data_IF_077000760514
#
_entry.id   IF_077000760514
#
_cell.length_a   1.000
_cell.length_b   1.000
_cell.length_c   1.000
_cell.angle_alpha   90.00
_cell.angle_beta   90.00
_cell.angle_gamma   90.00
#
_symmetry.space_group_name_H-M   'P 1'
#
loop_
_entity.id
_entity.type
_entity.pdbx_description
1 polymer ?
#
# COMPACT_ATOMS: atom_id res chain seq x y z
N UNK A 1 24.62 21.49 -25.92
CA UNK A 1 23.65 21.56 -26.07
C UNK A 1 22.71 20.76 -25.29
N UNK A 2 22.05 20.87 -24.41
CA UNK A 2 21.86 19.80 -23.50
C UNK A 2 20.20 19.83 -23.96
N UNK A 3 19.40 18.72 -24.33
CA UNK A 3 18.35 18.51 -24.51
C UNK A 3 17.25 18.55 -23.40
N UNK A 4 17.06 20.18 -22.94
CA UNK A 4 16.08 19.79 -21.87
C UNK A 4 14.45 19.72 -22.45
N UNK A 5 14.32 18.34 -22.69
CA UNK A 5 12.92 18.18 -22.69
C UNK A 5 12.50 17.86 -20.91
N UNK A 6 11.73 18.96 -21.46
CA UNK A 6 10.15 19.19 -20.46
C UNK A 6 10.02 18.08 -19.33
N UNK A 7 10.70 17.94 -18.51
CA UNK A 7 11.09 16.48 -17.55
C UNK A 7 9.59 16.34 -16.24
N UNK A 8 9.02 18.02 -16.35
CA UNK A 8 8.25 18.12 -14.96
C UNK A 8 6.80 17.97 -14.83
N UNK A 9 6.39 17.04 -15.36
CA UNK A 9 5.27 16.47 -15.24
C UNK A 9 4.40 15.12 -15.56
N UNK A 10 6.08 14.25 -16.25
CA UNK A 10 5.99 12.84 -16.41
C UNK A 10 5.34 11.88 -15.48
N UNK A 11 5.85 12.19 -14.03
CA UNK A 11 5.28 11.20 -13.12
C UNK A 11 4.19 11.61 -12.80
N UNK A 12 3.80 13.11 -12.86
CA UNK A 12 2.30 13.25 -12.04
C UNK A 12 1.34 12.63 -13.15
N UNK A 13 1.71 12.48 -14.46
CA UNK A 13 1.00 11.87 -15.28
C UNK A 13 0.60 10.36 -14.95
N UNK A 14 1.80 9.93 -14.83
CA UNK A 14 1.75 8.42 -14.95
C UNK A 14 0.98 8.25 -13.27
N UNK A 15 1.47 8.90 -12.68
CA UNK A 15 0.33 8.93 -11.06
C UNK A 15 -1.01 9.38 -10.90
N UNK A 16 -1.18 10.19 -11.47
CA UNK A 16 -2.56 10.25 -11.85
C UNK A 16 -3.58 9.31 -12.87
N UNK A 17 -2.71 8.94 -13.66
CA UNK A 17 -3.33 8.16 -14.71
C UNK A 17 -3.38 6.58 -13.76
N UNK A 18 -2.40 6.33 -12.63
CA UNK A 18 -2.55 5.36 -12.04
C UNK A 18 -4.01 5.02 -10.78
N UNK A 19 -4.04 6.64 -10.26
CA UNK A 19 -4.62 6.30 -9.59
C UNK A 19 -6.55 6.57 -10.47
N UNK A 20 -6.28 6.65 -11.49
CA UNK A 20 -7.46 6.63 -12.03
C UNK A 20 -8.01 5.37 -12.51
N UNK A 21 -7.25 4.67 -13.38
CA UNK A 21 -7.19 3.19 -13.02
C UNK A 21 -7.37 2.64 -12.11
N UNK A 22 -7.25 2.73 -11.09
CA UNK A 22 -7.20 1.87 -9.71
C UNK A 22 -8.98 1.80 -9.37
N UNK A 23 -9.63 2.93 -9.98
CA UNK A 23 -11.07 3.51 -9.57
C UNK A 23 -11.40 3.80 -8.44
N UNK A 24 -10.24 4.99 -7.32
CA UNK A 24 -10.95 6.19 -7.16
C UNK A 24 -11.17 7.14 -7.43
N UNK A 25 -12.11 7.36 -6.43
CA UNK A 25 -12.95 8.61 -7.14
C UNK A 25 -12.25 9.88 -6.73
N UNK A 26 -12.77 11.50 -6.71
CA UNK A 26 -11.69 12.48 -6.58
C UNK A 26 -11.26 12.92 -5.11
N UNK A 27 -12.52 12.19 -4.51
CA UNK A 27 -11.98 12.80 -2.63
C UNK A 27 -10.91 12.30 -2.38
N UNK A 28 -10.62 10.49 -2.75
CA UNK A 28 -9.48 9.33 -1.79
C UNK A 28 -8.32 10.26 -3.42
N UNK A 29 -8.46 10.51 -4.29
CA UNK A 29 -7.14 10.91 -5.06
C UNK A 29 -6.79 12.10 -4.19
N UNK A 30 -7.14 12.97 -3.72
CA UNK A 30 -6.81 13.95 -3.48
C UNK A 30 -6.24 13.69 -2.21
N UNK A 31 -6.79 12.98 -1.15
CA UNK A 31 -6.00 12.93 -0.21
C UNK A 31 -5.10 12.40 -0.06
N UNK A 32 -4.92 10.93 -0.85
CA UNK A 32 -3.65 10.48 -1.18
C UNK A 32 -2.36 11.41 -1.86
N UNK A 33 -2.88 12.07 -2.49
CA UNK A 33 -1.78 13.01 -2.99
C UNK A 33 -1.53 13.83 -2.21
N UNK A 34 -2.05 14.52 -1.61
CA UNK A 34 -1.84 15.48 -0.09
C UNK A 34 -0.88 14.13 0.71
N UNK A 35 -1.10 13.32 1.11
CA UNK A 35 -0.55 12.29 1.77
C UNK A 35 0.97 12.24 1.46
N UNK A 36 0.85 11.92 0.31
CA UNK A 36 2.19 11.37 -0.91
C UNK A 36 3.17 12.76 -0.75
N UNK A 37 2.48 13.75 -0.75
CA UNK A 37 3.44 14.86 -0.58
C UNK A 37 4.22 15.24 1.06
N UNK A 38 3.06 15.23 1.70
CA UNK A 38 2.93 14.93 3.22
C UNK A 38 3.99 14.28 4.14
N UNK A 39 4.26 13.12 3.54
CA UNK A 39 5.00 11.70 3.67
C UNK A 39 6.54 11.73 3.18
N UNK A 40 6.46 12.14 1.51
CA UNK A 40 7.58 11.60 0.68
C UNK A 40 9.02 11.51 1.36
N UNK A 41 9.67 12.42 2.35
CA UNK A 41 10.76 12.21 3.22
C UNK A 41 10.60 10.90 3.86
N UNK A 42 9.52 11.38 4.89
CA UNK A 42 9.73 9.87 6.33
C UNK A 42 9.79 8.74 5.51
N UNK A 43 9.16 8.73 4.02
CA UNK A 43 8.68 7.19 3.56
C UNK A 43 10.37 7.21 3.32
N UNK A 44 10.79 7.71 2.56
CA UNK A 44 11.95 7.65 1.74
C UNK A 44 13.72 7.31 2.32
N UNK A 45 13.75 8.78 3.20
CA UNK A 45 14.63 8.65 4.06
C UNK A 45 15.57 7.22 4.16
N UNK A 46 15.02 5.82 5.11
CA UNK A 46 16.09 5.17 5.02
C UNK A 46 16.54 4.82 3.93
N UNK A 47 15.88 4.11 2.51
CA UNK A 47 16.43 3.75 1.45
C UNK A 47 17.21 5.01 0.44
N UNK A 48 17.08 6.50 1.00
CA UNK A 48 18.41 7.20 -0.22
C UNK A 48 19.37 7.25 0.84
N UNK A 49 19.25 7.15 2.43
CA UNK A 49 20.46 6.92 3.32
C UNK A 49 20.97 6.07 3.25
N UNK A 50 20.61 4.63 2.63
CA UNK A 50 21.28 3.10 2.73
C UNK A 50 21.64 2.72 1.53
N UNK A 51 21.41 3.77 0.59
CA UNK A 51 22.35 3.87 -0.79
C UNK A 51 23.21 5.14 -0.94
N UNK A 52 23.17 5.87 -0.52
CA UNK A 52 24.05 7.32 -0.48
C UNK A 52 24.67 7.88 0.87
N UNK A 53 25.74 8.41 1.33
CA UNK A 53 26.99 8.21 2.21
C UNK A 53 27.05 9.64 2.16
N UNK A 54 26.97 10.58 1.00
CA UNK A 54 27.10 11.70 1.17
C UNK A 54 26.15 13.16 1.17
N UNK A 55 26.49 13.60 2.07
CA UNK A 55 25.16 15.03 2.46
C UNK A 55 24.30 15.03 1.44
N UNK A 56 25.58 15.92 0.77
CA UNK A 56 24.73 16.29 -0.42
C UNK A 56 24.08 16.45 -1.30
N UNK A 57 24.52 14.82 -2.09
CA UNK A 57 23.88 13.72 -2.43
C UNK A 57 22.61 13.48 -1.81
N UNK A 58 22.32 13.33 -0.64
CA UNK A 58 21.83 12.70 0.24
C UNK A 58 20.56 14.06 0.03
N UNK A 59 20.76 15.27 -0.01
CA UNK A 59 19.73 16.26 -0.08
C UNK A 59 19.33 16.35 -1.09
N UNK A 60 20.48 16.44 -2.61
CA UNK A 60 19.99 16.61 -3.85
C UNK A 60 19.05 15.40 -3.99
N UNK A 61 18.89 14.26 -3.48
CA UNK A 61 18.34 12.90 -4.43
C UNK A 61 16.35 13.26 -3.55
N UNK A 62 16.66 13.77 -2.27
CA UNK A 62 15.12 14.20 -1.53
C UNK A 62 14.71 15.41 -1.78
N UNK A 63 15.21 16.59 -2.64
CA UNK A 63 14.79 17.32 -2.99
C UNK A 63 14.17 17.03 -4.45
N UNK A 64 15.05 16.28 -5.13
CA UNK A 64 14.49 15.83 -6.70
C UNK A 64 12.78 14.72 -6.13
N UNK A 65 12.95 13.77 -5.45
CA UNK A 65 11.77 13.36 -4.78
C UNK A 65 10.75 14.35 -4.45
N UNK A 66 10.94 15.25 -3.68
CA UNK A 66 9.85 16.57 -3.31
C UNK A 66 9.24 16.69 -4.75
N UNK A 67 10.18 17.35 -5.35
CA UNK A 67 9.59 17.84 -6.41
C UNK A 67 9.15 17.10 -7.75
N UNK A 68 9.10 15.76 -7.84
CA UNK A 68 8.94 14.47 -8.75
C UNK A 68 7.09 14.94 -9.12
N UNK A 69 6.60 15.10 -8.18
CA UNK A 69 4.98 15.44 -8.76
C UNK A 69 4.51 16.71 -9.28
N UNK A 70 5.04 17.46 -8.43
CA UNK A 70 5.20 19.09 -8.38
C UNK A 70 5.95 19.33 -8.05
N UNK A 71 6.19 20.86 -8.55
CA UNK A 71 6.90 21.88 -8.14
C UNK A 71 6.45 23.04 -7.52
N UNK A 72 6.52 23.58 -6.33
CA UNK A 72 5.70 24.55 -5.41
C UNK A 72 6.50 25.47 -6.35
N UNK A 73 4.93 26.88 -5.97
CA UNK A 73 5.20 27.69 -6.64
C UNK A 73 5.69 29.12 -5.61
N UNK A 74 6.53 29.23 -5.86
CA UNK A 74 6.85 31.29 -5.62
C UNK A 74 6.09 32.22 -5.08
N UNK A 75 5.12 32.27 -6.07
CA UNK A 75 3.57 33.39 -5.78
C UNK A 75 2.83 33.26 -5.48
N UNK A 76 2.74 31.40 -5.22
CA UNK A 76 1.37 31.12 -4.88
C UNK A 76 1.34 29.60 -3.94
N UNK A 77 0.97 29.58 -2.68
CA UNK A 77 1.45 28.50 -1.33
C UNK A 77 0.02 28.10 -1.15
N UNK A 78 -0.71 27.26 -1.63
CA UNK A 78 -1.95 26.47 -1.99
C UNK A 78 -2.58 25.82 0.00
N UNK A 79 -1.03 25.88 0.20
CA UNK A 79 -0.91 25.07 2.49
C UNK A 79 -1.71 26.49 3.34
N UNK A 80 -1.53 27.99 2.50
CA UNK A 80 -1.92 29.00 3.53
C UNK A 80 -3.97 28.96 3.13
N UNK A 81 -4.18 28.58 2.05
CA UNK A 81 -5.92 27.98 2.00
C UNK A 81 -6.33 26.91 3.23
N UNK A 82 -5.43 26.63 3.40
CA UNK A 82 -5.50 25.27 4.32
C UNK A 82 -5.50 25.76 6.01
N UNK A 83 -6.90 25.35 6.85
CA UNK A 83 -7.41 25.36 8.34
C UNK A 83 -6.40 24.22 8.48
N UNK A 84 -5.04 24.15 9.32
CA UNK A 84 -4.43 22.48 9.28
C UNK A 84 -5.21 21.39 10.81
N UNK A 85 -6.80 22.52 11.32
CA UNK A 85 -7.17 21.29 12.81
C UNK A 85 -7.71 20.24 11.90
N UNK A 86 -8.48 19.88 11.18
CA UNK A 86 -8.87 18.50 10.16
C UNK A 86 -8.10 18.32 9.71
N UNK A 87 -7.04 18.19 9.24
CA UNK A 87 -5.99 17.40 8.67
C UNK A 87 -5.43 17.02 10.23
N UNK A 88 -4.77 17.67 10.90
CA UNK A 88 -4.12 17.44 12.17
C UNK A 88 -4.94 16.25 12.92
N UNK A 89 -6.16 16.71 13.36
CA UNK A 89 -7.54 15.55 13.89
C UNK A 89 -7.70 14.48 13.11
N UNK A 90 -7.75 14.04 11.23
CA UNK A 90 -7.35 12.96 11.16
C UNK A 90 -6.12 12.23 11.53
N UNK A 91 -4.84 12.95 11.42
CA UNK A 91 -3.67 11.95 11.83
C UNK A 91 -3.64 11.70 13.35
N UNK A 92 -4.33 12.54 14.25
CA UNK A 92 -4.18 12.15 15.57
C UNK A 92 -4.94 10.85 15.84
N UNK A 93 -6.03 10.94 15.25
CA UNK A 93 -7.28 9.92 15.19
C UNK A 93 -6.86 8.70 14.50
N UNK A 94 -6.20 8.46 13.21
CA UNK A 94 -5.56 7.32 12.54
C UNK A 94 -4.44 6.53 13.35
N UNK A 95 -3.63 7.54 14.07
CA UNK A 95 -2.59 6.79 15.18
C UNK A 95 -2.94 6.46 15.86
N UNK A 96 -4.18 7.22 16.90
CA UNK A 96 -4.79 6.32 18.01
C UNK A 96 -5.89 5.51 17.59
N UNK A 97 -6.23 5.47 16.62
CA UNK A 97 -6.52 3.96 16.23
C UNK A 97 -5.71 2.61 15.70
N UNK A 98 -4.79 3.10 15.02
CA UNK A 98 -3.74 2.23 14.85
C UNK A 98 -3.07 1.82 16.82
N UNK A 99 -2.37 2.45 17.27
CA UNK A 99 -1.64 2.16 18.37
C UNK A 99 -2.46 1.68 20.00
N UNK A 100 -3.62 2.33 19.94
CA UNK A 100 -4.53 2.06 21.15
C UNK A 100 -5.07 0.59 20.50
N UNK A 101 -5.71 0.75 19.81
CA UNK A 101 -7.51 -0.32 19.31
C UNK A 101 -7.02 -1.46 18.72
N UNK A 102 -6.13 -1.15 17.49
CA UNK A 102 -5.58 -2.59 17.08
C UNK A 102 -4.45 -2.80 17.18
N UNK A 103 -3.42 -2.35 17.86
CA UNK A 103 -2.08 -3.13 18.44
C UNK A 103 -2.02 -3.15 19.71
N UNK A 104 -2.88 -2.18 20.98
CA UNK A 104 -3.22 -2.49 22.10
C UNK A 104 -1.36 -1.69 23.08
N UNK A 105 -1.08 -1.28 21.75
CA UNK A 105 -0.24 0.02 22.77
C UNK A 105 -0.48 1.08 23.42
N UNK A 106 -1.72 0.86 24.64
CA UNK A 106 -2.47 2.04 25.21
C UNK A 106 -0.96 3.37 25.65
N UNK A 107 -1.63 4.66 25.75
CA UNK A 107 -1.01 5.79 26.24
C UNK A 107 0.09 5.94 25.00
N UNK A 108 0.42 5.41 24.20
CA UNK A 108 1.70 6.14 23.49
C UNK A 108 1.41 7.10 22.78
N UNK A 109 0.37 7.94 22.35
CA UNK A 109 -0.03 9.20 22.17
C UNK A 109 -0.07 10.16 22.99
N UNK A 110 -0.79 9.57 24.15
CA UNK A 110 -0.60 10.64 25.01
C UNK A 110 0.30 10.96 26.27
N UNK A 111 1.12 9.98 25.80
CA UNK A 111 2.88 9.97 26.69
C UNK A 111 3.73 11.04 25.23
N UNK A 112 3.67 10.75 24.17
CA UNK A 112 4.08 11.69 23.42
C UNK A 112 3.52 13.30 23.80
N UNK A 113 2.16 13.33 23.63
CA UNK A 113 1.63 14.74 23.89
C UNK A 113 1.74 15.14 25.06
N UNK A 114 1.73 14.44 26.33
CA UNK A 114 2.51 14.95 27.21
C UNK A 114 3.91 15.01 27.38
N UNK A 115 4.83 14.66 26.58
CA UNK A 115 5.97 15.07 26.81
C UNK A 115 6.11 16.18 26.09
N UNK A 116 5.58 16.61 25.23
CA UNK A 116 5.66 17.95 24.50
C UNK A 116 4.58 19.29 25.06
N UNK A 117 4.59 19.58 26.35
CA UNK A 117 3.89 20.18 27.39
C UNK A 117 3.45 21.83 26.27
N UNK A 118 4.53 22.36 25.42
CA UNK A 118 4.74 23.64 24.51
C UNK A 118 4.29 23.63 23.60
N UNK A 119 3.01 22.87 23.33
CA UNK A 119 1.95 22.90 22.61
C UNK A 119 2.24 23.72 20.76
N UNK A 120 3.42 23.37 20.48
CA UNK A 120 3.76 23.58 18.53
C UNK A 120 4.11 21.94 18.25
N UNK A 121 2.95 21.27 17.91
CA UNK A 121 2.70 19.73 17.39
C UNK A 121 1.59 19.84 16.00
N UNK A 122 1.83 18.80 15.30
CA UNK A 122 1.18 18.51 14.22
C UNK A 122 -0.38 18.32 14.94
N UNK A 123 -0.64 17.74 15.85
CA UNK A 123 -1.59 17.71 17.06
C UNK A 123 -2.29 18.77 17.94
N UNK A 124 -1.26 19.85 18.33
CA UNK A 124 -1.84 20.73 19.58
C UNK A 124 -3.04 21.18 19.49
N UNK A 125 -4.08 21.30 17.96
CA UNK A 125 -5.04 21.63 17.78
C UNK A 125 -6.12 20.72 17.88
N UNK A 126 -5.43 19.39 17.53
CA UNK A 126 -6.31 17.75 16.78
C UNK A 126 -7.33 17.52 17.98
N UNK A 127 -8.29 16.96 17.70
CA UNK A 127 -9.27 17.01 18.51
C UNK A 127 -9.39 15.08 17.88
N UNK A 128 -9.89 14.01 18.60
CA UNK A 128 -9.84 12.60 17.86
C UNK A 128 -11.38 12.83 17.53
N UNK A 129 -11.87 12.16 16.30
CA UNK A 129 -12.99 11.99 15.86
C UNK A 129 -13.41 11.07 16.27
N UNK A 130 -14.40 10.86 16.80
CA UNK A 130 -15.25 9.76 18.04
C UNK A 130 -15.83 8.82 16.99
N UNK A 131 -16.65 9.23 15.86
CA UNK A 131 -16.81 8.48 14.79
C UNK A 131 -16.05 7.37 14.00
N UNK A 132 -15.05 7.58 14.00
CA UNK A 132 -13.77 6.35 13.45
C UNK A 132 -13.51 6.02 14.92
N UNK A 133 -13.39 5.90 16.05
CA UNK A 133 -13.06 4.92 17.06
C UNK A 133 -14.13 4.62 17.48
N UNK A 134 -15.55 4.39 17.06
CA UNK A 134 -16.41 3.64 17.40
C UNK A 134 -16.44 2.88 16.52
N UNK A 135 -15.70 2.58 15.06
CA UNK A 135 -16.29 1.63 14.36
C UNK A 135 -14.81 0.90 14.53
N UNK A 136 -14.49 0.94 15.65
CA UNK A 136 -12.54 0.13 15.49
C UNK A 136 -12.90 0.09 17.34
N UNK A 137 -13.59 -0.45 17.73
CA UNK A 137 -13.92 -0.09 19.31
C UNK A 137 -13.78 -2.37 19.43
N UNK A 138 -12.95 -2.79 19.67
CA UNK A 138 -12.60 -4.27 20.01
C UNK A 138 -11.72 -4.62 18.42
N UNK A 139 -11.85 -4.14 17.36
CA UNK A 139 -11.31 -4.49 16.04
C UNK A 139 -10.07 -5.11 16.55
N UNK A 140 -9.59 -6.13 15.31
CA UNK A 140 -8.30 -6.87 15.70
C UNK A 140 -7.42 -6.24 14.66
N UNK A 141 -6.16 -5.96 14.49
CA UNK A 141 -5.34 -5.75 13.68
C UNK A 141 -5.44 -6.98 12.32
N UNK A 142 -6.39 -6.15 11.38
CA UNK A 142 -6.48 -7.35 10.24
C UNK A 142 -6.17 -6.51 9.06
N UNK A 143 -6.21 -6.97 7.66
CA UNK A 143 -5.93 -5.93 6.28
C UNK A 143 -7.15 -5.40 6.19
N UNK A 144 -8.26 -5.99 6.53
CA UNK A 144 -9.21 -4.99 6.24
C UNK A 144 -9.75 -4.04 7.21
N UNK A 145 -9.57 -4.38 8.35
CA UNK A 145 -9.58 -2.92 9.73
C UNK A 145 -8.85 -2.04 9.18
N UNK A 146 -7.02 -2.49 8.83
CA UNK A 146 -6.11 -1.41 8.34
C UNK A 146 -6.62 -0.63 6.88
N UNK A 147 -7.43 -1.60 6.34
CA UNK A 147 -7.34 -1.11 4.41
C UNK A 147 -8.90 -0.22 5.09
N UNK A 148 -9.81 -0.21 5.52
CA UNK A 148 -10.65 0.76 6.01
C UNK A 148 -10.80 1.87 6.70
N UNK A 149 -9.52 1.73 7.51
CA UNK A 149 -8.79 3.35 8.13
C UNK A 149 -8.01 3.73 7.21
N UNK A 150 -7.61 2.84 6.34
CA UNK A 150 -6.59 3.79 5.14
C UNK A 150 -7.97 4.70 4.36
N UNK A 151 -8.78 4.05 4.07
CA UNK A 151 -9.48 4.90 3.20
C UNK A 151 -10.44 5.94 3.89
N UNK A 152 -11.09 5.64 5.12
CA UNK A 152 -11.43 7.16 5.95
C UNK A 152 -10.59 7.91 6.13
N UNK A 153 -9.23 7.66 6.50
CA UNK A 153 -8.48 8.71 6.32
C UNK A 153 -7.94 9.38 4.85
N UNK A 154 -7.94 8.39 3.96
CA UNK A 154 -7.84 9.36 2.94
C UNK A 154 -8.63 10.06 2.36
N UNK A 155 -9.93 9.65 2.20
CA UNK A 155 -11.02 10.26 2.03
C UNK A 155 -11.77 11.44 2.80
N UNK A 156 -11.18 11.65 3.78
CA UNK A 156 -11.72 12.66 4.71
C UNK A 156 -10.66 13.48 4.36
N UNK A 157 -9.36 13.66 4.40
CA UNK A 157 -8.17 14.71 4.19
C UNK A 157 -8.84 15.22 2.54
N UNK A 158 -9.20 13.93 1.70
CA UNK A 158 -9.63 14.14 0.12
C UNK A 158 -10.61 15.24 0.25
N UNK A 159 -11.93 15.29 1.13
CA UNK A 159 -13.06 15.83 1.11
C UNK A 159 -12.65 17.35 1.65
N UNK A 160 -12.29 17.40 2.60
CA UNK A 160 -11.77 18.42 3.32
C UNK A 160 -10.69 19.69 2.17
N UNK A 161 -10.19 18.91 0.91
CA UNK A 161 -9.11 19.68 -0.11
C UNK A 161 -10.17 20.23 -0.96
N UNK A 162 -11.31 19.32 -1.42
CA UNK A 162 -12.04 19.26 -2.71
C UNK A 162 -12.87 20.19 -2.20
N UNK A 163 -13.37 20.84 -1.07
CA UNK A 163 -14.29 21.62 -0.25
C UNK A 163 -13.31 23.18 -0.61
N UNK A 164 -11.99 22.97 -0.61
CA UNK A 164 -11.07 24.32 -0.53
C UNK A 164 -10.93 24.26 -2.42
N UNK A 165 -11.57 23.52 -3.06
CA UNK A 165 -11.31 23.59 -4.74
C UNK A 165 -9.93 23.50 -5.07
N UNK A 166 -8.81 23.01 -4.22
CA UNK A 166 -7.54 22.17 -4.87
C UNK A 166 -7.65 21.26 -5.62
N UNK A 167 -6.72 21.87 -6.44
CA UNK A 167 -6.47 20.67 -7.50
C UNK A 167 -5.79 19.60 -7.48
N UNK A 168 -5.24 18.56 -7.85
CA UNK A 168 -4.04 17.56 -7.25
C UNK A 168 -2.54 18.11 -7.37
N UNK A 169 -1.95 18.80 -7.83
CA UNK A 169 -0.82 19.80 -7.85
C UNK A 169 -1.09 20.59 -6.51
N UNK A 170 -2.45 21.05 -6.58
CA UNK A 170 -2.07 22.27 -5.03
C UNK A 170 -2.08 21.02 -4.11
N UNK A 171 -2.75 19.76 -3.29
CA UNK A 171 -3.15 19.28 -2.84
C UNK A 171 -1.39 19.28 -2.58
N UNK A 172 -1.04 17.97 -3.66
CA UNK A 172 0.36 17.80 -3.06
C UNK A 172 1.63 18.67 -2.53
N UNK A 173 1.55 19.94 -3.22
CA UNK A 173 2.50 21.12 -2.99
C UNK A 173 1.92 21.69 -1.17
N UNK A 174 0.62 21.78 -0.85
CA UNK A 174 0.16 21.50 0.49
C UNK A 174 0.69 20.50 1.50
N UNK A 175 0.80 19.76 1.11
CA UNK A 175 0.86 17.99 1.95
C UNK A 175 2.69 18.55 2.11
N UNK A 176 3.19 18.57 1.11
CA UNK A 176 4.95 18.85 1.71
C UNK A 176 5.18 20.32 2.50
N UNK A 177 4.45 21.09 2.02
CA UNK A 177 4.32 22.37 2.89
C UNK A 177 3.67 22.60 4.30
N UNK A 178 2.91 21.80 4.66
CA UNK A 178 2.49 21.32 6.06
C UNK A 178 3.37 20.25 6.80
N UNK A 179 3.94 19.26 6.04
CA UNK A 179 5.21 18.47 6.25
C UNK A 179 6.11 19.78 6.72
N UNK A 180 6.55 20.34 5.63
CA UNK A 180 7.48 21.10 6.51
C UNK A 180 7.69 21.77 7.59
N UNK A 181 6.44 22.56 7.68
CA UNK A 181 5.47 23.62 9.30
C UNK A 181 6.15 22.23 10.01
N UNK A 182 5.26 21.77 10.11
CA UNK A 182 5.25 20.66 11.16
C UNK A 182 6.39 19.62 11.67
N UNK A 183 7.49 19.87 10.61
CA UNK A 183 8.89 19.29 10.79
C UNK A 183 10.27 20.23 11.16
N UNK A 184 9.45 21.64 11.09
CA UNK A 184 10.49 22.52 11.97
C UNK A 184 10.17 22.94 13.57
N UNK A 185 8.53 22.30 13.85
CA UNK A 185 8.20 22.92 15.07
C UNK A 185 8.32 21.66 15.77
N UNK A 186 8.27 20.29 15.70
CA UNK A 186 8.22 18.96 16.22
C UNK A 186 8.59 17.84 15.45
N UNK A 187 9.92 17.46 14.94
CA UNK A 187 10.65 16.75 14.08
C UNK A 187 10.07 15.92 14.45
N UNK A 188 10.36 14.87 16.00
CA UNK A 188 10.43 13.51 16.06
C UNK A 188 8.92 13.26 16.19
N UNK A 189 8.21 13.83 16.67
CA UNK A 189 6.19 13.82 16.63
C UNK A 189 6.12 13.41 15.43
N UNK A 190 6.47 14.44 14.22
CA UNK A 190 5.88 14.22 12.95
C UNK A 190 6.28 13.34 12.46
N UNK A 191 7.21 12.99 12.49
CA UNK A 191 7.92 11.20 12.00
C UNK A 191 7.09 10.12 12.48
N UNK A 192 7.11 10.37 14.16
CA UNK A 192 6.62 9.10 14.33
C UNK A 192 4.99 8.75 14.37
N UNK A 193 3.97 9.92 13.85
CA UNK A 193 2.46 9.93 13.53
C UNK A 193 2.60 9.61 11.51
N UNK A 194 3.75 10.25 11.29
CA UNK A 194 3.67 9.84 9.52
C UNK A 194 4.19 8.45 9.55
N UNK A 195 5.28 7.95 10.27
CA UNK A 195 5.76 6.10 10.28
C UNK A 195 4.56 5.72 10.29
N UNK A 196 3.76 5.79 11.84
CA UNK A 196 2.78 4.74 11.88
C UNK A 196 1.72 4.58 11.27
N UNK A 197 1.44 5.61 10.01
CA UNK A 197 0.68 5.85 9.15
C UNK A 197 1.15 4.36 8.33
N UNK A 198 2.23 5.56 7.62
CA UNK A 198 3.30 4.96 6.48
C UNK A 198 3.13 2.68 6.84
N UNK A 199 3.59 2.37 8.24
CA UNK A 199 3.74 1.30 8.21
C UNK A 199 2.61 0.80 8.50
N UNK A 200 1.60 1.10 8.65
CA UNK A 200 -0.14 0.54 8.12
C UNK A 200 -0.82 0.47 7.22
N UNK A 201 -0.13 1.13 6.57
CA UNK A 201 -0.97 0.79 4.98
C UNK A 201 -0.98 -0.42 4.35
N UNK A 202 -2.20 -0.65 4.02
CA UNK A 202 -2.61 -2.12 3.29
C UNK A 202 -1.54 -2.52 1.91
N UNK A 203 -1.50 -3.14 1.57
CA UNK A 203 -0.46 -3.42 0.40
C UNK A 203 -0.53 -2.91 -0.88
N UNK A 204 -2.11 -1.95 -1.21
CA UNK A 204 -2.25 -1.09 -2.35
C UNK A 204 -1.83 0.27 -2.30
N UNK A 205 -2.14 0.88 -0.38
CA UNK A 205 -1.88 2.06 -0.29
C UNK A 205 0.17 2.29 -0.27
N UNK A 206 0.51 0.92 0.01
CA UNK A 206 1.99 1.11 0.50
C UNK A 206 2.69 0.94 -1.02
N UNK A 207 1.99 0.07 -2.25
CA UNK A 207 2.03 0.49 -3.50
C UNK A 207 1.93 1.91 -3.77
N UNK A 208 1.27 2.44 -3.61
CA UNK A 208 1.19 3.95 -3.64
C UNK A 208 2.08 4.63 -3.89
N UNK A 209 2.24 4.64 -2.57
CA UNK A 209 3.68 5.49 -1.63
C UNK A 209 4.68 5.09 -2.19
N UNK A 210 5.25 4.48 -2.59
CA UNK A 210 6.38 3.49 -3.06
C UNK A 210 6.67 3.75 -4.26
N UNK A 211 5.56 4.56 -5.04
CA UNK A 211 5.76 4.58 -6.38
C UNK A 211 6.78 5.91 -7.18
N UNK A 212 7.06 6.77 -6.29
CA UNK A 212 8.01 7.87 -6.60
C UNK A 212 9.30 7.12 -6.53
N UNK A 213 10.11 6.58 -5.45
CA UNK A 213 11.16 6.05 -5.42
C UNK A 213 11.21 5.21 -6.54
N UNK A 214 10.80 4.16 -6.76
CA UNK A 214 10.61 3.50 -7.51
C UNK A 214 10.46 4.04 -9.08
N UNK A 215 9.60 5.46 -9.53
CA UNK A 215 9.85 5.98 -10.94
C UNK A 215 11.51 6.70 -11.30
N UNK A 216 11.94 6.71 -9.91
CA UNK A 216 13.46 7.59 -9.71
C UNK A 216 14.26 6.40 -10.02
N UNK A 217 14.58 5.45 -9.46
CA UNK A 217 15.07 4.39 -9.38
C UNK A 217 15.05 3.12 -10.21
N UNK A 218 13.92 2.92 -10.45
CA UNK A 218 13.56 1.54 -11.48
C UNK A 218 12.67 2.02 -12.45
N UNK A 219 12.08 3.41 -13.24
CA UNK A 219 11.50 3.64 -13.88
C UNK A 219 11.09 2.30 -15.04
N UNK A 220 12.01 1.91 -15.33
CA UNK A 220 11.97 0.97 -16.53
C UNK A 220 11.01 -0.23 -15.82
N UNK A 221 11.05 -1.18 -14.92
CA UNK A 221 11.14 -1.74 -14.14
C UNK A 221 9.38 -1.49 -13.51
N UNK A 222 9.03 -0.39 -13.08
CA UNK A 222 7.88 0.16 -12.75
C UNK A 222 6.77 0.30 -13.89
N UNK A 223 7.53 0.93 -14.99
CA UNK A 223 6.70 0.78 -16.12
C UNK A 223 6.03 0.17 -17.07
N UNK A 224 6.71 -1.24 -16.44
CA UNK A 224 6.64 -2.90 -16.77
C UNK A 224 5.81 -3.62 -15.93
N UNK A 225 5.67 -3.32 -14.56
CA UNK A 225 4.74 -3.99 -13.72
C UNK A 225 3.83 -3.01 -13.74
N UNK A 226 2.77 -4.52 -13.57
CA UNK A 226 1.44 -4.17 -13.78
C UNK A 226 1.12 -3.93 -12.42
N UNK A 227 0.42 -3.02 -11.98
CA UNK A 227 -0.01 -2.77 -10.57
C UNK A 227 -0.40 -3.73 -9.90
N UNK A 228 -1.33 -5.09 -10.06
CA UNK A 228 -1.50 -5.95 -9.24
C UNK A 228 0.03 -6.89 -8.84
N UNK A 229 1.29 -6.69 -10.01
CA UNK A 229 2.59 -7.04 -9.84
C UNK A 229 3.01 -6.26 -8.15
N UNK A 230 2.83 -5.05 -8.13
CA UNK A 230 3.57 -4.16 -7.53
C UNK A 230 3.24 -4.21 -6.12
N UNK A 231 1.82 -4.34 -6.27
CA UNK A 231 0.60 -4.78 -4.82
C UNK A 231 1.17 -6.27 -4.20
N UNK A 232 1.42 -7.31 -5.34
CA UNK A 232 2.09 -8.68 -4.80
C UNK A 232 3.23 -8.23 -4.23
N UNK A 233 4.02 -7.52 -4.83
CA UNK A 233 5.48 -7.28 -4.17
C UNK A 233 5.47 -6.78 -2.73
N UNK A 234 4.71 -5.82 -2.95
CA UNK A 234 4.65 -5.33 -1.33
C UNK A 234 3.74 -6.13 -0.41
N UNK A 235 2.95 -6.95 -0.63
CA UNK A 235 2.52 -7.69 0.20
C UNK A 235 3.17 -9.23 0.43
N UNK A 236 3.62 -9.81 -0.49
CA UNK A 236 4.98 -10.63 0.20
C UNK A 236 5.90 -10.40 1.00
N UNK A 237 6.43 -8.69 0.77
CA UNK A 237 7.78 -8.73 1.53
C UNK A 237 7.41 -7.89 2.90
N UNK A 238 6.28 -8.34 4.03
CA UNK A 238 5.94 -8.71 4.67
C UNK A 238 5.15 -10.14 5.52
N UNK A 239 5.71 -10.80 4.30
CA UNK A 239 5.02 -11.97 4.91
C UNK A 239 6.11 -13.26 5.17
N UNK A 240 6.67 -13.51 4.05
CA UNK A 240 7.93 -14.35 4.00
C UNK A 240 8.68 -14.28 3.13
N UNK A 241 9.97 -13.95 3.47
CA UNK A 241 10.75 -13.73 2.53
C UNK A 241 11.85 -14.70 2.02
N UNK A 242 11.77 -15.91 2.51
CA UNK A 242 12.58 -16.80 2.00
C UNK A 242 11.86 -17.92 0.99
N UNK A 243 10.45 -17.68 1.35
CA UNK A 243 9.53 -18.49 0.59
C UNK A 243 9.11 -17.57 -1.16
N UNK A 244 8.95 -16.17 -0.51
CA UNK A 244 8.68 -14.93 -1.54
C UNK A 244 9.60 -15.04 -2.94
N UNK A 245 10.90 -15.03 -3.09
CA UNK A 245 11.47 -15.36 -3.95
C UNK A 245 11.06 -16.35 -4.74
N UNK A 246 10.39 -17.79 -4.41
CA UNK A 246 9.77 -18.71 -5.29
C UNK A 246 8.97 -18.19 -5.94
N UNK A 247 7.64 -17.58 -4.76
CA UNK A 247 6.29 -17.34 -5.58
C UNK A 247 6.37 -16.40 -6.28
N UNK A 248 7.66 -15.43 -6.49
CA UNK A 248 8.25 -14.06 -7.40
C UNK A 248 8.12 -14.82 -8.65
N UNK A 249 8.85 -16.18 -8.97
CA UNK A 249 9.59 -16.24 -9.92
C UNK A 249 8.20 -16.96 -10.49
N UNK A 250 7.48 -17.74 -9.57
CA UNK A 250 6.33 -18.14 -10.04
C UNK A 250 5.44 -17.16 -10.90
N UNK A 251 5.25 -16.13 -10.69
CA UNK A 251 4.85 -15.25 -10.74
C UNK A 251 4.94 -14.33 -11.90
N UNK A 252 6.61 -14.38 -12.24
CA UNK A 252 6.99 -14.47 -13.62
C UNK A 252 6.80 -14.93 -14.55
N UNK A 253 6.38 -16.34 -14.33
CA UNK A 253 6.15 -17.13 -15.42
C UNK A 253 4.94 -17.51 -16.13
N UNK A 254 4.23 -17.41 -15.11
CA UNK A 254 2.67 -17.10 -14.71
C UNK A 254 2.01 -16.42 -15.53
N UNK A 255 2.43 -14.64 -15.18
CA UNK A 255 1.44 -13.33 -15.70
C UNK A 255 2.49 -13.11 -17.14
N UNK A 256 3.75 -13.33 -17.14
CA UNK A 256 3.94 -12.46 -18.21
C UNK A 256 4.84 -13.14 -19.65
N UNK A 257 4.67 -12.47 -20.42
CA UNK A 257 5.17 -13.56 -21.74
C UNK A 257 6.88 -13.81 -21.79
N UNK A 258 7.30 -14.57 -21.78
CA UNK A 258 8.76 -15.01 -21.68
C UNK A 258 9.52 -14.21 -22.10
N UNK A 259 10.50 -14.15 -21.40
CA UNK A 259 11.84 -12.60 -21.64
C UNK A 259 11.22 -11.30 -22.12
N UNK A 260 9.82 -10.87 -21.45
CA UNK A 260 9.21 -9.68 -21.90
C UNK A 260 8.52 -9.50 -20.68
N UNK A 261 8.17 -8.32 -20.57
CA UNK A 261 7.30 -7.04 -19.42
C UNK A 261 5.73 -6.86 -19.72
N UNK A 262 5.21 -7.75 -20.42
CA UNK A 262 4.10 -7.97 -21.07
C UNK A 262 3.23 -8.71 -20.41
N UNK A 263 2.12 -8.43 -19.59
CA UNK A 263 1.63 -9.52 -19.41
C UNK A 263 0.59 -10.62 -20.71
N UNK A 264 0.84 -11.91 -20.11
CA UNK A 264 -0.07 -12.72 -21.05
C UNK A 264 -1.62 -12.16 -21.10
N UNK A 265 -2.28 -12.44 -22.51
CA UNK A 265 -3.47 -12.19 -22.89
C UNK A 265 -4.39 -12.28 -22.13
N UNK A 266 -4.63 -13.79 -21.55
CA UNK A 266 -5.33 -14.14 -20.35
C UNK A 266 -5.00 -13.76 -19.30
N UNK A 267 -4.59 -12.60 -18.60
CA UNK A 267 -4.43 -11.83 -17.90
C UNK A 267 -4.91 -10.60 -17.64
N UNK A 268 -6.17 -10.20 -18.54
CA UNK A 268 -6.97 -9.09 -18.87
C UNK A 268 -7.72 -8.35 -17.19
N UNK A 269 -7.03 -7.88 -16.61
CA UNK A 269 -7.46 -7.37 -14.99
C UNK A 269 -8.87 -6.32 -15.44
N UNK A 270 -8.78 -6.16 -16.63
CA UNK A 270 -9.84 -4.45 -16.85
C UNK A 270 -11.39 -4.96 -17.51
N UNK A 271 -10.87 -5.91 -18.47
CA UNK A 271 -12.19 -6.58 -19.26
C UNK A 271 -13.14 -7.82 -18.60
N UNK A 272 -11.96 -8.17 -18.54
CA UNK A 272 -12.81 -9.56 -17.80
C UNK A 272 -13.79 -9.31 -16.62
N UNK A 273 -14.37 -10.63 -16.28
CA UNK A 273 -15.31 -10.72 -15.09
C UNK A 273 -14.27 -10.62 -14.18
N UNK A 274 -14.56 -10.32 -13.08
CA UNK A 274 -13.64 -9.90 -11.89
C UNK A 274 -13.94 -11.84 -11.08
N UNK A 275 -15.08 -12.54 -11.52
CA UNK A 275 -15.07 -13.63 -10.84
C UNK A 275 -14.63 -14.96 -11.43
N UNK A 276 -14.19 -14.78 -13.04
CA UNK A 276 -13.89 -15.51 -13.52
C UNK A 276 -12.32 -15.68 -13.51
N UNK A 277 -11.65 -13.76 -13.46
CA UNK A 277 -10.27 -13.92 -13.04
C UNK A 277 -10.00 -14.54 -11.79
N UNK A 278 -10.56 -13.83 -10.09
CA UNK A 278 -10.34 -14.69 -9.40
C UNK A 278 -10.36 -16.32 -9.22
N UNK A 279 -11.19 -17.21 -10.39
CA UNK A 279 -11.05 -18.50 -10.20
C UNK A 279 -10.17 -19.04 -11.18
N UNK A 280 -9.72 -17.85 -12.01
CA UNK A 280 -8.60 -18.56 -13.45
C UNK A 280 -6.88 -18.29 -12.00
N UNK A 281 -7.09 -17.28 -11.09
CA UNK A 281 -5.90 -16.97 -10.53
C UNK A 281 -5.75 -18.14 -9.29
N UNK A 282 -6.79 -18.65 -9.02
CA UNK A 282 -6.68 -20.19 -7.74
C UNK A 282 -6.38 -21.22 -8.61
N UNK A 283 -7.31 -21.57 -9.54
CA UNK A 283 -6.41 -23.00 -10.78
C UNK A 283 -5.05 -22.65 -11.47
N UNK A 284 -4.74 -21.43 -11.80
CA UNK A 284 -3.36 -21.20 -12.14
C UNK A 284 -2.44 -21.53 -10.88
N UNK A 285 -2.45 -20.60 -9.57
CA UNK A 285 -1.96 -20.62 -8.56
C UNK A 285 -1.16 -21.74 -7.52
N UNK A 286 -2.21 -22.85 -8.12
CA UNK A 286 -2.42 -24.31 -7.79
C UNK A 286 -1.08 -25.05 -8.20
N UNK A 287 -0.69 -24.92 -9.54
CA UNK A 287 0.10 -25.17 -10.47
C UNK A 287 1.77 -24.70 -9.90
N UNK A 288 1.77 -24.24 -9.04
CA UNK A 288 3.07 -24.00 -9.15
C UNK A 288 3.91 -25.27 -8.83
N UNK A 289 3.40 -26.29 -7.89
CA UNK A 289 4.14 -27.59 -7.83
C UNK A 289 4.19 -28.38 -8.93
N UNK A 290 4.23 -28.01 -9.98
CA UNK A 290 4.17 -28.75 -10.89
C UNK A 290 5.15 -28.22 -12.03
N UNK A 291 5.57 -26.93 -11.39
CA UNK A 291 6.54 -26.48 -12.29
C UNK A 291 8.09 -26.63 -11.48
N UNK A 292 9.37 -26.61 -12.35
CA UNK A 292 10.28 -26.25 -11.58
C UNK A 292 10.68 -25.84 -10.04
N UNK A 293 10.06 -25.05 -9.66
CA UNK A 293 9.98 -24.31 -8.09
C UNK A 293 9.25 -25.82 -7.42
N UNK A 294 8.65 -26.97 -7.48
CA UNK A 294 7.62 -27.93 -6.61
C UNK A 294 9.12 -28.50 -6.18
N UNK A 295 10.13 -28.31 -7.22
CA UNK A 295 11.80 -28.96 -6.42
C UNK A 295 11.85 -28.41 -4.65
N UNK A 296 11.48 -27.26 -4.75
CA UNK A 296 11.51 -26.84 -3.48
C UNK A 296 10.30 -26.39 -2.72
N UNK A 297 10.11 -27.65 -2.63
CA UNK A 297 9.10 -27.69 -1.39
C UNK A 297 9.19 -27.92 0.08
N UNK A 298 10.75 -28.29 -0.21
CA UNK A 298 11.23 -28.95 1.14
C UNK A 298 11.52 -27.07 1.94
N UNK A 299 11.63 -26.26 1.32
CA UNK A 299 11.84 -24.75 1.81
C UNK A 299 10.64 -24.54 2.23
N UNK A 300 9.18 -24.51 1.43
CA UNK A 300 8.27 -24.22 1.60
C UNK A 300 7.65 -25.28 3.54
N UNK A 301 7.90 -26.24 3.03
CA UNK A 301 7.55 -26.83 4.89
C UNK A 301 8.61 -26.97 6.06
N UNK A 302 9.77 -26.39 5.84
CA UNK A 302 10.55 -25.70 6.91
C UNK A 302 10.19 -24.39 7.41
N UNK A 303 9.08 -23.58 6.70
CA UNK A 303 8.50 -22.43 7.36
C UNK A 303 7.35 -22.65 8.33
N UNK A 304 7.14 -21.93 9.43
CA UNK A 304 6.34 -22.60 10.50
C UNK A 304 4.90 -20.68 10.13
N UNK A 305 5.91 -19.87 8.88
CA UNK A 305 4.90 -18.75 9.02
C UNK A 305 3.31 -18.60 7.85
N UNK A 306 2.90 -19.90 8.13
CA UNK A 306 1.26 -19.83 7.54
C UNK A 306 0.45 -19.86 8.40
N UNK A 307 -0.97 -19.24 7.58
CA UNK A 307 -2.09 -19.33 8.07
C UNK A 307 -2.67 -20.59 8.36
N UNK A 308 -2.67 -21.27 7.19
CA UNK A 308 -3.13 -22.43 6.90
C UNK A 308 -1.68 -23.89 7.34
N UNK A 309 -1.41 -23.51 8.30
CA UNK A 309 0.02 -24.78 8.70
C UNK A 309 -0.86 -26.26 8.64
N UNK A 310 -1.91 -26.68 9.09
CA UNK A 310 -2.25 -27.94 8.86
C UNK A 310 -2.64 -28.65 7.42
N UNK A 311 -1.93 -27.76 6.59
CA UNK A 311 -2.51 -28.20 5.32
C UNK A 311 -0.73 -29.11 4.96
N UNK A 312 0.03 -29.00 6.37
CA UNK A 312 1.53 -29.49 5.79
C UNK A 312 1.45 -30.67 5.69
N UNK A 313 2.23 -31.16 4.88
CA UNK A 313 1.67 -33.21 4.15
C UNK A 313 0.56 -33.50 4.44
N UNK A 314 -0.40 -33.03 3.78
CA UNK A 314 -1.46 -33.68 4.26
C UNK A 314 -1.89 -34.01 2.70
N UNK A 315 -3.23 -35.11 2.58
CA UNK A 315 -3.41 -35.80 1.18
C UNK A 315 -5.06 -35.09 1.38
N UNK A 316 -5.19 -33.87 0.47
CA UNK A 316 -6.80 -33.63 0.13
C UNK A 316 -7.07 -33.48 -1.42
N UNK A 317 -8.37 -33.18 -1.52
CA UNK A 317 -8.81 -33.08 -2.41
C UNK A 317 -8.91 -31.47 -3.26
N UNK A 318 -8.50 -31.04 -4.20
CA UNK A 318 -8.47 -30.26 -5.31
C UNK A 318 -9.89 -29.40 -4.61
N UNK A 319 -11.21 -29.63 -3.91
CA UNK A 319 -12.31 -28.52 -4.20
C UNK A 319 -12.32 -28.22 -2.50
N UNK A 320 -11.81 -29.48 -1.42
CA UNK A 320 -11.25 -29.18 -0.39
C UNK A 320 -10.33 -27.69 -0.19
N UNK A 321 -9.66 -28.41 -0.60
CA UNK A 321 -8.48 -26.96 -0.89
C UNK A 321 -9.02 -25.42 -1.26
N UNK A 322 -9.62 -25.83 -2.13
CA UNK A 322 -10.06 -24.10 -2.76
C UNK A 322 -10.92 -23.95 -1.84
N UNK A 323 -11.93 -24.40 -1.35
CA UNK A 323 -12.74 -24.20 -0.08
C UNK A 323 -12.28 -23.61 1.16
N UNK A 324 -11.16 -24.25 1.68
CA UNK A 324 -10.08 -23.42 2.50
C UNK A 324 -8.85 -22.21 2.15
N UNK A 325 -8.80 -22.39 0.80
CA UNK A 325 -8.41 -20.87 0.67
C UNK A 325 -9.37 -19.69 0.22
N UNK A 326 -10.66 -20.17 -0.04
CA UNK A 326 -11.71 -19.31 -0.24
C UNK A 326 -11.88 -18.44 1.67
N UNK A 327 -12.29 -19.78 2.18
CA UNK A 327 -11.91 -20.05 3.72
C UNK A 327 -11.16 -18.91 4.43
N UNK A 328 -9.92 -18.96 3.77
CA UNK A 328 -9.16 -18.18 4.24
C UNK A 328 -8.98 -16.62 3.75
N UNK A 329 -9.37 -16.51 2.43
CA UNK A 329 -9.50 -14.86 2.03
C UNK A 329 -10.69 -14.21 2.99
N UNK A 330 -12.02 -14.79 2.83
CA UNK A 330 -12.70 -14.33 3.86
C UNK A 330 -13.10 -13.81 4.90
N UNK A 331 -13.06 -14.77 6.10
CA UNK A 331 -12.37 -15.18 7.05
C UNK A 331 -11.76 -14.37 7.90
N UNK A 332 -9.94 -14.94 7.41
CA UNK A 332 -8.86 -13.94 7.97
C UNK A 332 -8.23 -13.07 7.21
N UNK A 333 -8.41 -12.69 5.53
CA UNK A 333 -8.34 -11.28 5.46
C UNK A 333 -9.75 -10.18 5.32
N UNK A 334 -11.25 -11.24 5.57
CA UNK A 334 -12.28 -10.17 5.39
C UNK A 334 -12.58 -9.50 4.36
N UNK A 335 -12.07 -10.76 3.80
CA UNK A 335 -12.32 -9.79 1.74
C UNK A 335 -13.71 -10.95 1.52
N UNK A 336 -14.88 -10.67 1.44
CA UNK A 336 -15.79 -11.43 1.00
C UNK A 336 -15.82 -11.37 -0.54
N UNK A 337 -15.90 -12.59 -0.97
CA UNK A 337 -15.77 -12.67 -2.50
C UNK A 337 -16.85 -11.62 -3.32
N UNK A 338 -18.28 -12.45 -2.74
CA UNK A 338 -19.22 -11.41 -3.33
C UNK A 338 -19.08 -9.81 -3.78
N UNK A 339 -18.32 -9.42 -2.44
CA UNK A 339 -18.30 -7.77 -2.49
C UNK A 339 -17.18 -7.50 -3.53
N UNK A 340 -16.09 -8.07 -3.23
CA UNK A 340 -15.12 -8.20 -4.56
C UNK A 340 -15.08 -8.16 -5.90
N UNK A 341 -16.39 -8.83 -6.24
CA UNK A 341 -17.03 -9.05 -7.77
C UNK A 341 -17.97 -7.18 -7.99
N UNK A 342 -18.81 -6.98 -6.90
CA UNK A 342 -19.86 -6.21 -7.02
C UNK A 342 -19.08 -5.16 -6.31
N UNK A 343 -19.07 -4.71 -5.26
CA UNK A 343 -18.63 -3.61 -4.82
C UNK A 343 -17.30 -2.73 -4.56
N UNK A 344 -15.90 -3.60 -4.90
CA UNK A 344 -15.24 -3.41 -4.74
C UNK A 344 -14.51 -2.25 -5.98
N UNK A 345 -13.44 -1.17 -5.32
CA UNK A 345 -12.37 -0.85 -6.62
C UNK A 345 -11.84 -1.54 -7.05
N UNK A 346 -11.50 -1.33 -8.39
CA UNK A 346 -10.30 -2.04 -9.18
C UNK A 346 -9.13 -2.50 -8.45
N UNK A 347 -8.52 -1.19 -7.52
CA UNK A 347 -7.89 -1.42 -7.08
C UNK A 347 -7.71 -2.58 -5.45
N UNK A 348 -8.68 -2.32 -4.72
CA UNK A 348 -9.23 -3.65 -4.10
C UNK A 348 -9.27 -4.74 -4.55
N UNK A 349 -9.60 -4.92 -5.72
CA UNK A 349 -9.98 -6.14 -6.69
C UNK A 349 -8.73 -6.70 -6.85
N UNK A 350 -7.95 -5.94 -7.08
CA UNK A 350 -6.23 -6.47 -7.55
C UNK A 350 -5.70 -6.43 -6.56
N UNK A 351 -5.79 -6.11 -5.19
CA UNK A 351 -5.13 -6.12 -3.89
C UNK A 351 -5.56 -7.85 -3.39
N UNK A 352 -7.33 -8.59 -3.69
CA UNK A 352 -7.15 -9.52 -3.34
C UNK A 352 -7.08 -10.54 -4.38
N UNK A 353 -6.76 -10.51 -5.48
CA UNK A 353 -6.09 -10.86 -6.51
C UNK A 353 -4.58 -11.45 -6.44
N UNK A 354 -4.09 -10.45 -5.50
CA UNK A 354 -2.52 -10.77 -5.28
C UNK A 354 -2.66 -11.24 -4.07
N UNK A 355 -3.15 -11.16 -2.93
CA UNK A 355 -3.05 -12.10 -1.83
C UNK A 355 -4.12 -13.62 -2.15
N UNK A 356 -5.19 -13.84 -2.79
CA UNK A 356 -5.04 -15.00 -3.27
C UNK A 356 -4.56 -15.67 -4.16
N UNK A 357 -3.64 -15.13 -4.69
CA UNK A 357 -2.28 -15.70 -5.97
C UNK A 357 -1.35 -15.87 -4.64
N UNK A 358 -1.24 -15.30 -4.23
CA UNK A 358 0.03 -15.85 -2.88
C UNK A 358 -0.13 -16.72 -2.21
N UNK A 359 -1.06 -16.77 -1.19
CA UNK A 359 -2.05 -17.63 -0.65
C UNK A 359 -2.25 -19.19 -1.27
N UNK A 360 -2.43 -19.26 -2.28
CA UNK A 360 -2.88 -20.32 -3.09
C UNK A 360 -1.55 -20.98 -3.77
N UNK A 361 -0.73 -20.22 -4.05
CA UNK A 361 0.66 -20.53 -4.19
C UNK A 361 1.48 -21.40 -2.92
N UNK A 362 1.37 -20.24 -2.09
CA UNK A 362 1.85 -20.45 -1.05
C UNK A 362 1.93 -21.89 0.05
N UNK A 363 0.28 -22.10 0.00
CA UNK A 363 -0.39 -23.12 0.42
C UNK A 363 -0.11 -24.50 -0.50
N UNK A 364 -0.48 -24.15 -1.73
CA UNK A 364 -0.32 -25.68 -2.25
C UNK A 364 1.14 -26.20 -2.31
N UNK A 365 1.98 -25.34 -2.21
CA UNK A 365 3.42 -26.18 -1.97
C UNK A 365 3.94 -27.08 -0.43
N UNK A 366 2.46 -26.93 0.32
CA UNK A 366 2.12 -27.40 2.12
C UNK A 366 1.70 -28.69 2.02
N UNK A 367 0.72 -29.01 0.71
CA UNK A 367 -0.07 -30.27 0.64
C UNK A 367 1.06 -31.09 -0.39
N UNK A 368 0.61 -32.36 0.47
CA UNK A 368 1.67 -33.62 -0.10
C UNK A 368 1.07 -34.14 -1.75
N UNK A 369 -0.34 -34.07 -1.53
CA UNK A 369 -0.50 -34.77 -2.68
C UNK A 369 -2.64 -34.10 -2.75
N UNK A 370 -2.85 -33.87 -3.72
CA UNK A 370 -3.87 -33.72 -4.45
C UNK A 370 -4.89 -35.01 -4.95
N UNK A 371 -5.78 -35.53 -4.18
CA UNK A 371 -6.30 -36.75 -4.67
C UNK A 371 -7.21 -35.99 -5.83
N UNK A 372 -7.17 -37.18 -6.26
CA UNK A 372 -8.49 -37.45 -7.43
C UNK A 372 -9.84 -37.51 -6.92
N UNK A 373 -10.28 -36.62 -7.39
CA UNK A 373 -11.81 -36.26 -6.74
C UNK A 373 -12.35 -37.85 -6.77
#
# INVERSE_FOLDING_TARGET
MENTTNTDTVFKTYFDQTLERCGWNDEMQKGIIFFLGASIISLNTDQILSRFKDEIRIQEELHHLIRLYAKPNEAYDPFNEIETTPISSAILTYNHIVLHQLIGKENQIEKFVKQNPDATSIVSDASILEDWTKEFVNAKYTLSATHKLNKMFFEYIGQYLKALQLDNTQCYVAGINFYQKYQTIDFEGTNFLNLTIIDSLSPIFKTLMHYPILYTYHPQELNSNHLFSSILQFFYMNANTDIAKYIHNYHHNLFYKPNTRNLRKEWNFEKEKRGIILSQIVHNAINIRKTVIGNYRSHFLQSDNYIMNELKDQAITRDEFKAGITHLIENFYEMKIEDVIENYTHAEFLQTCAILYYETAAHAMLVKEFKSN
#
